data_IF_377467651709
#
_entry.id   IF_377467651709
#
_cell.length_a   1.000
_cell.length_b   1.000
_cell.length_c   1.000
_cell.angle_alpha   90.00
_cell.angle_beta   90.00
_cell.angle_gamma   90.00
#
_symmetry.space_group_name_H-M   'P 1'
#
loop_
_entity.id
_entity.type
_entity.pdbx_description
1 polymer ?
#
# COMPACT_ATOMS: atom_id res chain seq x y z
N UNK A 1 -33.79 19.72 -22.96
CA UNK A 1 -32.77 19.47 -22.89
C UNK A 1 -31.77 19.60 -21.38
N UNK A 2 -31.35 18.23 -20.60
CA UNK A 2 -30.70 18.06 -19.30
C UNK A 2 -28.76 18.54 -19.22
N UNK A 3 -28.51 19.79 -18.79
CA UNK A 3 -27.52 20.01 -18.89
C UNK A 3 -26.34 19.43 -18.33
N UNK A 4 -25.22 19.03 -19.09
CA UNK A 4 -24.40 17.84 -18.19
C UNK A 4 -23.54 18.56 -16.83
N UNK A 5 -23.84 17.61 -15.80
CA UNK A 5 -23.45 18.05 -14.66
C UNK A 5 -21.95 18.57 -15.36
N UNK A 6 -21.36 19.86 -14.49
CA UNK A 6 -19.42 20.01 -14.41
C UNK A 6 -19.21 19.71 -13.50
N UNK A 7 -17.88 18.80 -14.03
CA UNK A 7 -16.77 18.48 -13.05
C UNK A 7 -16.42 19.12 -12.01
N UNK A 8 -16.32 18.61 -10.75
CA UNK A 8 -15.90 19.53 -9.33
C UNK A 8 -14.41 19.77 -9.57
N UNK A 9 -14.25 21.03 -9.55
CA UNK A 9 -13.08 21.74 -9.65
C UNK A 9 -13.07 22.22 -8.09
N UNK A 10 -11.37 22.13 -7.46
CA UNK A 10 -10.43 22.30 -6.65
C UNK A 10 -10.65 23.79 -5.91
N UNK A 11 -11.08 24.34 -5.01
CA UNK A 11 -11.00 25.65 -4.64
C UNK A 11 -9.61 25.91 -3.74
N UNK A 12 -9.01 26.38 -4.10
CA UNK A 12 -7.74 26.99 -2.95
C UNK A 12 -7.69 28.47 -3.94
N UNK A 13 -7.56 29.09 -3.10
CA UNK A 13 -6.81 30.87 -2.98
C UNK A 13 -7.68 31.56 -4.18
N UNK A 14 -9.09 31.12 -4.54
CA UNK A 14 -9.82 31.46 -5.20
C UNK A 14 -9.56 30.20 -6.66
N UNK A 15 -8.26 30.20 -6.66
CA UNK A 15 -8.04 29.72 -8.12
C UNK A 15 -8.68 28.07 -7.91
N UNK A 16 -9.34 27.69 -8.83
CA UNK A 16 -10.02 26.16 -9.20
C UNK A 16 -9.02 25.10 -9.91
N UNK A 17 -8.76 24.20 -9.01
CA UNK A 17 -7.70 22.88 -9.74
C UNK A 17 -8.34 22.27 -10.37
N UNK A 18 -8.97 21.48 -11.15
CA UNK A 18 -9.96 20.25 -11.13
C UNK A 18 -8.79 19.11 -11.09
N UNK A 19 -9.02 17.96 -10.58
CA UNK A 19 -8.54 16.47 -10.51
C UNK A 19 -7.49 16.47 -11.59
N UNK A 20 -7.91 16.36 -13.38
CA UNK A 20 -6.77 16.40 -14.05
C UNK A 20 -5.61 17.52 -14.37
N UNK A 21 -6.05 18.59 -13.79
CA UNK A 21 -5.24 19.83 -13.91
C UNK A 21 -4.19 19.75 -12.42
N UNK A 22 -4.61 18.92 -11.33
CA UNK A 22 -3.80 18.60 -10.28
C UNK A 22 -2.78 16.99 -10.48
N UNK A 23 -2.93 16.29 -11.14
CA UNK A 23 -2.55 15.10 -12.03
C UNK A 23 -1.73 15.58 -12.66
N UNK A 24 -2.04 16.14 -13.94
CA UNK A 24 -1.22 16.30 -15.11
C UNK A 24 0.04 17.77 -14.28
N UNK A 25 -0.22 18.56 -12.93
CA UNK A 25 0.94 19.51 -12.70
C UNK A 25 2.06 18.54 -12.04
N UNK A 26 1.13 17.43 -11.28
CA UNK A 26 2.23 16.54 -10.78
C UNK A 26 3.25 15.53 -11.83
N UNK A 27 2.42 14.84 -12.36
CA UNK A 27 3.41 14.62 -13.57
C UNK A 27 4.27 15.49 -14.28
N UNK A 28 4.09 16.39 -14.79
CA UNK A 28 5.38 17.99 -15.22
C UNK A 28 6.07 17.44 -14.44
N UNK A 29 6.27 18.14 -13.13
CA UNK A 29 6.76 18.13 -12.14
C UNK A 29 7.78 17.41 -11.89
N UNK A 30 7.66 15.98 -11.58
CA UNK A 30 8.01 14.80 -11.96
C UNK A 30 8.60 14.85 -13.09
N UNK A 31 8.29 15.41 -14.33
CA UNK A 31 9.22 14.63 -15.36
C UNK A 31 10.13 15.95 -15.01
N UNK A 32 9.86 17.14 -14.83
CA UNK A 32 11.41 17.66 -14.17
C UNK A 32 12.26 17.57 -13.43
N UNK A 33 11.92 16.68 -12.32
CA UNK A 33 12.68 16.79 -11.58
C UNK A 33 13.10 15.08 -11.62
N UNK A 34 12.65 14.04 -12.75
CA UNK A 34 13.84 13.19 -13.31
C UNK A 34 14.68 13.79 -14.18
N UNK A 35 14.16 14.98 -15.06
CA UNK A 35 15.23 14.97 -16.09
C UNK A 35 16.38 15.51 -15.36
N UNK A 36 16.21 16.50 -14.25
CA UNK A 36 16.65 17.04 -13.32
C UNK A 36 17.93 16.26 -12.56
N UNK A 37 17.39 14.82 -12.04
CA UNK A 37 18.38 13.99 -11.50
C UNK A 37 19.11 13.34 -12.73
N UNK A 38 18.64 13.26 -13.77
CA UNK A 38 19.27 12.78 -14.80
C UNK A 38 20.67 13.47 -15.20
N UNK A 39 20.38 14.84 -15.17
CA UNK A 39 21.55 16.09 -15.55
C UNK A 39 22.43 15.85 -14.55
N UNK A 40 21.96 16.30 -13.33
CA UNK A 40 22.92 16.53 -12.25
C UNK A 40 23.53 15.61 -10.92
N UNK A 41 22.75 14.45 -11.14
CA UNK A 41 23.18 13.03 -10.02
C UNK A 41 23.95 12.79 -10.43
N UNK A 42 25.31 12.76 -9.56
CA UNK A 42 26.53 11.60 -10.83
C UNK A 42 25.78 9.91 -10.32
N UNK A 43 26.03 9.39 -11.49
CA UNK A 43 25.46 8.32 -11.42
C UNK A 43 26.70 7.13 -10.80
N UNK A 44 26.31 6.05 -10.06
CA UNK A 44 27.11 4.96 -9.49
C UNK A 44 26.79 4.31 -10.30
N UNK A 45 27.81 3.14 -11.24
CA UNK A 45 28.06 2.23 -12.36
C UNK A 45 27.79 0.63 -11.86
N UNK A 46 27.67 0.51 -10.14
CA UNK A 46 28.00 -0.87 -9.61
C UNK A 46 27.09 -1.85 -10.50
N UNK A 47 25.65 -1.61 -10.25
CA UNK A 47 24.66 -2.38 -10.76
C UNK A 47 24.64 -2.91 -12.19
N UNK A 48 24.70 -1.34 -12.69
CA UNK A 48 24.57 -1.39 -14.64
C UNK A 48 25.99 -2.07 -15.25
N UNK A 49 27.29 -2.51 -14.42
CA UNK A 49 27.79 -2.68 -15.24
C UNK A 49 28.03 -4.37 -15.17
N UNK A 50 27.59 -4.85 -14.02
CA UNK A 50 27.43 -5.94 -13.36
C UNK A 50 26.38 -6.94 -14.43
N UNK A 51 25.29 -6.20 -14.47
CA UNK A 51 24.01 -6.38 -14.97
C UNK A 51 24.16 -6.70 -17.13
N UNK A 52 25.12 -5.67 -17.04
CA UNK A 52 25.55 -5.83 -18.64
C UNK A 52 26.73 -6.85 -19.03
N UNK A 53 27.44 -7.23 -18.29
CA UNK A 53 28.65 -8.26 -18.25
C UNK A 53 27.42 -9.57 -18.07
N UNK A 54 26.55 -9.68 -17.75
CA UNK A 54 25.58 -10.85 -17.45
C UNK A 54 25.26 -10.65 -18.60
N UNK A 55 24.16 -10.04 -19.37
CA UNK A 55 23.53 -9.75 -20.63
C UNK A 55 24.68 -10.18 -21.60
N UNK A 56 25.94 -9.74 -21.87
CA UNK A 56 26.51 -10.27 -22.98
C UNK A 56 27.26 -11.62 -22.69
N UNK A 57 27.30 -12.11 -21.71
CA UNK A 57 27.64 -13.48 -21.74
C UNK A 57 26.34 -14.39 -22.35
N UNK A 58 25.06 -14.04 -22.15
CA UNK A 58 24.00 -14.27 -22.50
C UNK A 58 23.58 -14.38 -24.40
N UNK A 59 24.20 -13.17 -24.83
CA UNK A 59 23.66 -12.36 -26.09
C UNK A 59 24.88 -13.00 -26.94
N UNK A 60 26.26 -13.33 -26.35
CA UNK A 60 26.85 -13.98 -26.75
C UNK A 60 26.96 -14.97 -26.85
N UNK A 61 25.80 -16.43 -26.87
CA UNK A 61 25.30 -17.66 -27.43
C UNK A 61 25.77 -18.02 -25.65
N UNK A 62 25.92 -17.94 -24.46
CA UNK A 62 25.72 -18.80 -23.19
C UNK A 62 24.76 -19.50 -23.14
N UNK A 63 24.50 -20.39 -22.72
CA UNK A 63 23.02 -21.00 -22.26
C UNK A 63 22.93 -21.70 -21.13
N UNK A 64 24.05 -22.13 -20.75
CA UNK A 64 24.28 -22.49 -19.18
C UNK A 64 24.51 -21.53 -18.34
N UNK A 65 22.96 -21.43 -17.62
CA UNK A 65 23.16 -20.11 -16.11
C UNK A 65 23.84 -20.19 -15.51
N UNK A 66 24.92 -21.57 -14.97
CA UNK A 66 25.68 -21.26 -14.05
C UNK A 66 26.83 -20.54 -14.21
N UNK A 67 27.09 -20.50 -15.51
CA UNK A 67 28.13 -19.48 -16.03
C UNK A 67 27.56 -18.21 -16.16
N UNK A 68 26.79 -17.72 -16.29
CA UNK A 68 26.69 -16.20 -16.80
C UNK A 68 26.79 -15.59 -14.79
N UNK A 69 27.67 -15.00 -15.12
CA UNK A 69 28.33 -13.97 -14.26
C UNK A 69 29.19 -12.36 -14.56
N UNK A 70 29.04 -11.63 -13.56
CA UNK A 70 29.63 -10.48 -13.66
C UNK A 70 30.36 -9.82 -12.77
N UNK A 71 31.19 -8.46 -12.43
CA UNK A 71 32.23 -8.29 -11.79
C UNK A 71 31.78 -8.33 -10.06
N UNK A 72 30.13 -8.37 -10.36
CA UNK A 72 29.78 -8.59 -8.85
C UNK A 72 29.89 -9.65 -8.12
N UNK A 73 29.77 -10.72 -8.96
CA UNK A 73 29.68 -12.07 -9.14
C UNK A 73 28.58 -13.23 -9.94
N UNK A 74 27.42 -14.33 -9.38
CA UNK A 74 27.06 -14.86 -10.57
C UNK A 74 25.84 -14.06 -10.74
N UNK A 75 25.27 -14.26 -11.44
CA UNK A 75 24.18 -14.11 -11.76
C UNK A 75 22.62 -14.69 -11.16
N UNK A 76 21.99 -13.77 -10.33
CA UNK A 76 21.02 -14.69 -9.28
C UNK A 76 19.58 -14.31 -9.59
N UNK A 77 19.68 -13.58 -10.75
CA UNK A 77 18.03 -13.06 -11.24
C UNK A 77 17.69 -14.09 -12.14
N UNK A 78 16.38 -14.42 -12.15
CA UNK A 78 15.26 -15.13 -12.91
C UNK A 78 15.59 -15.06 -14.53
N UNK A 79 15.56 -16.13 -15.32
CA UNK A 79 15.63 -15.81 -16.78
C UNK A 79 14.94 -14.32 -17.38
N UNK A 80 13.99 -14.34 -16.85
CA UNK A 80 12.84 -13.15 -17.40
C UNK A 80 14.08 -11.48 -17.09
N UNK A 81 14.75 -11.85 -16.60
CA UNK A 81 16.02 -10.57 -16.45
C UNK A 81 16.85 -10.13 -17.60
N UNK A 82 17.40 -11.45 -17.73
CA UNK A 82 18.32 -11.86 -18.89
C UNK A 82 17.00 -11.22 -20.40
N UNK A 83 16.28 -11.69 -20.31
CA UNK A 83 15.39 -11.16 -21.59
C UNK A 83 15.09 -9.86 -21.58
N UNK A 84 14.63 -9.39 -20.28
CA UNK A 84 14.61 -7.61 -20.49
C UNK A 84 15.68 -7.03 -20.60
N UNK A 85 16.44 -7.63 -20.07
CA UNK A 85 18.14 -6.41 -19.80
C UNK A 85 18.50 -6.50 -21.18
N UNK A 86 18.40 -7.53 -22.74
CA UNK A 86 18.93 -7.51 -22.93
C UNK A 86 17.94 -6.92 -24.31
N UNK A 87 16.99 -7.11 -24.52
CA UNK A 87 16.11 -5.69 -24.79
C UNK A 87 16.52 -4.85 -24.76
N UNK A 88 16.52 -4.02 -23.61
CA UNK A 88 17.19 -2.91 -23.01
C UNK A 88 18.36 -2.35 -23.15
N UNK A 89 19.50 -3.25 -23.19
CA UNK A 89 20.91 -3.50 -23.85
C UNK A 89 20.81 -3.06 -25.42
N UNK A 90 20.19 -3.99 -26.02
CA UNK A 90 19.89 -3.55 -27.41
C UNK A 90 19.31 -1.90 -27.84
N UNK A 91 18.40 -1.86 -27.47
CA UNK A 91 17.61 -0.16 -27.54
C UNK A 91 18.73 0.99 -26.72
N UNK A 92 19.70 0.50 -25.83
CA UNK A 92 20.48 1.75 -25.02
C UNK A 92 21.78 1.63 -25.66
N UNK A 93 21.89 0.70 -26.52
CA UNK A 93 23.28 0.36 -26.91
C UNK A 93 24.40 -0.25 -25.79
N UNK A 94 23.85 -0.61 -24.35
CA UNK A 94 24.41 -0.73 -23.00
C UNK A 94 24.82 0.44 -22.45
N UNK A 95 24.94 1.81 -22.91
CA UNK A 95 25.29 2.81 -22.20
C UNK A 95 24.30 3.25 -21.20
N UNK A 96 25.18 4.18 -20.05
CA UNK A 96 23.78 4.12 -19.04
C UNK A 96 23.09 5.68 -19.05
N UNK A 97 23.58 6.61 -19.85
CA UNK A 97 22.71 7.48 -20.21
C UNK A 97 21.27 7.64 -20.82
N UNK A 98 21.94 6.53 -22.08
CA UNK A 98 20.34 6.43 -22.84
C UNK A 98 19.23 5.59 -22.09
N UNK A 99 20.01 4.29 -21.10
CA UNK A 99 19.70 3.95 -19.98
C UNK A 99 18.23 4.57 -18.89
N UNK A 100 19.19 5.63 -18.53
CA UNK A 100 18.74 6.34 -17.90
C UNK A 100 17.32 7.00 -17.89
N UNK A 101 17.50 7.82 -18.89
CA UNK A 101 16.58 8.41 -19.99
C UNK A 101 15.12 7.11 -20.40
N UNK A 102 15.42 5.87 -20.75
CA UNK A 102 14.37 4.80 -20.92
C UNK A 102 14.09 4.92 -19.86
N UNK A 103 15.01 3.85 -18.89
CA UNK A 103 13.62 4.30 -17.04
C UNK A 103 13.16 5.49 -16.79
N UNK A 104 13.70 6.49 -16.91
CA UNK A 104 12.82 7.68 -16.44
C UNK A 104 11.38 7.32 -17.39
N UNK A 105 11.82 7.60 -18.73
CA UNK A 105 10.19 7.37 -19.43
C UNK A 105 9.45 6.28 -18.83
N UNK A 106 9.80 4.92 -18.79
CA UNK A 106 8.44 4.10 -17.95
C UNK A 106 8.53 4.52 -16.59
N UNK A 107 8.97 5.01 -15.79
CA UNK A 107 8.78 5.79 -14.39
C UNK A 107 7.71 6.67 -14.57
N UNK A 108 7.37 7.46 -15.64
CA UNK A 108 6.54 8.34 -16.18
C UNK A 108 5.08 8.28 -16.44
N UNK A 109 5.42 7.14 -17.58
CA UNK A 109 4.25 6.07 -17.68
C UNK A 109 3.66 5.58 -16.78
N UNK A 110 4.55 4.38 -15.92
CA UNK A 110 3.93 4.11 -14.92
C UNK A 110 3.13 4.96 -13.78
N UNK A 111 3.96 6.02 -13.37
CA UNK A 111 3.31 7.38 -12.94
C UNK A 111 1.55 8.24 -13.28
N UNK A 112 1.67 8.37 -14.61
CA UNK A 112 0.53 8.98 -15.60
C UNK A 112 -0.65 7.67 -15.44
N UNK A 113 -0.48 5.98 -15.47
CA UNK A 113 -1.28 4.85 -15.27
C UNK A 113 -1.63 5.21 -13.60
N UNK A 114 -1.07 5.75 -12.81
CA UNK A 114 -1.51 5.23 -10.95
C UNK A 114 -2.50 6.38 -10.93
N UNK A 115 -1.69 7.79 -11.43
CA UNK A 115 -2.58 9.08 -11.74
C UNK A 115 -4.20 9.15 -12.17
N UNK A 116 -3.63 8.45 -13.08
CA UNK A 116 -5.43 8.09 -13.95
C UNK A 116 -6.33 6.57 -13.16
N UNK A 117 -5.54 5.81 -12.74
CA UNK A 117 -6.65 4.89 -11.58
C UNK A 117 -7.07 6.51 -10.67
N UNK A 118 -6.34 6.63 -9.70
CA UNK A 118 -6.64 7.37 -8.88
C UNK A 118 -7.94 8.89 -9.35
N UNK A 119 -7.85 9.02 -10.60
CA UNK A 119 -8.68 9.88 -11.34
C UNK A 119 -10.07 9.45 -11.30
N UNK A 120 -9.84 8.03 -11.41
CA UNK A 120 -11.21 7.00 -11.52
C UNK A 120 -11.86 6.46 -10.39
N UNK A 121 -11.18 6.95 -9.76
CA UNK A 121 -11.63 6.12 -8.34
C UNK A 121 -12.20 6.89 -7.19
N UNK A 122 -13.16 7.52 -6.94
CA UNK A 122 -13.41 7.75 -5.65
C UNK A 122 -13.27 8.20 -4.32
N UNK A 123 -11.64 7.52 -4.25
CA UNK A 123 -10.41 7.24 -3.33
C UNK A 123 -10.37 8.91 -2.78
N UNK A 124 -10.48 9.63 -3.38
CA UNK A 124 -10.19 11.50 -3.25
C UNK A 124 -11.52 11.95 -2.65
N UNK A 125 -12.97 11.62 -3.00
CA UNK A 125 -13.74 12.71 -2.60
C UNK A 125 -13.90 12.26 -1.23
N UNK A 126 -13.27 11.98 -0.13
CA UNK A 126 -13.61 12.61 1.31
C UNK A 126 -12.61 13.66 1.56
N UNK A 127 -11.85 14.17 0.55
CA UNK A 127 -11.08 15.83 0.79
C UNK A 127 -11.65 16.93 0.23
N UNK A 128 -12.72 16.60 -0.90
CA UNK A 128 -13.30 17.92 -1.19
C UNK A 128 -14.83 18.31 -1.26
N UNK A 129 -14.68 19.60 -0.36
CA UNK A 129 -16.04 19.93 -0.19
C UNK A 129 -17.20 19.51 -1.12
N UNK A 130 -16.75 19.64 -2.48
CA UNK A 130 -18.04 20.15 -3.06
C UNK A 130 -18.67 18.92 -3.77
N UNK A 131 -18.52 18.09 -3.63
CA UNK A 131 -18.88 16.25 -4.24
C UNK A 131 -19.96 16.08 -2.99
N UNK A 132 -19.99 16.17 -1.72
CA UNK A 132 -20.69 16.28 -0.83
C UNK A 132 -22.20 16.65 -1.03
N UNK A 133 -22.33 17.40 -1.40
CA UNK A 133 -23.59 18.47 -2.41
C UNK A 133 -24.51 17.49 -3.06
N UNK A 134 -24.07 16.28 -4.18
CA UNK A 134 -24.80 15.16 -5.11
C UNK A 134 -25.44 14.80 -3.95
N UNK A 135 -24.83 13.77 -2.28
CA UNK A 135 -25.01 13.36 -1.72
C UNK A 135 -26.23 13.23 -0.66
N UNK A 136 -26.50 15.05 -0.76
CA UNK A 136 -27.47 15.95 -0.16
C UNK A 136 -29.10 15.17 -0.78
N UNK A 137 -29.76 14.75 0.48
CA UNK A 137 -31.38 14.58 0.00
C UNK A 137 -31.42 16.11 -0.62
N UNK A 138 -32.61 16.15 -1.80
CA UNK A 138 -32.94 17.52 -1.71
C UNK A 138 -34.68 17.40 -0.74
N UNK A 139 -34.74 18.64 -0.15
CA UNK A 139 -35.84 18.92 0.59
C UNK A 139 -37.37 18.12 0.42
N UNK A 140 -37.27 17.71 -0.06
CA UNK A 140 -38.43 16.84 -1.57
C UNK A 140 -38.73 15.61 -0.57
N UNK A 141 -37.77 15.10 0.24
CA UNK A 141 -38.31 13.59 0.80
C UNK A 141 -39.42 13.73 1.90
N UNK A 142 -40.11 13.06 2.03
CA UNK A 142 -41.32 13.50 2.95
C UNK A 142 -41.09 13.66 4.21
N UNK A 143 -41.55 14.02 4.79
CA UNK A 143 -41.41 14.86 6.14
C UNK A 143 -41.57 13.50 7.29
N UNK A 144 -40.68 12.93 7.55
CA UNK A 144 -40.79 11.77 8.29
C UNK A 144 -41.29 12.43 9.74
N UNK A 145 -42.71 12.49 10.12
CA UNK A 145 -43.04 13.12 11.72
C UNK A 145 -41.68 12.32 13.13
N UNK A 146 -41.20 13.25 13.09
CA UNK A 146 -40.79 13.03 14.45
C UNK A 146 -39.07 13.34 14.57
N UNK A 147 -38.40 13.41 13.97
CA UNK A 147 -37.68 13.95 13.58
C UNK A 147 -37.04 15.54 13.44
N UNK A 148 -36.97 16.37 14.39
CA UNK A 148 -36.66 18.22 14.11
C UNK A 148 -35.37 17.62 13.98
N UNK A 149 -34.25 17.43 12.86
CA UNK A 149 -33.33 18.06 13.00
C UNK A 149 -33.01 19.50 12.64
N UNK A 150 -32.64 20.18 13.15
CA UNK A 150 -32.08 21.72 12.89
C UNK A 150 -31.15 21.55 12.06
N UNK A 151 -31.51 21.41 10.55
CA UNK A 151 -30.34 21.06 9.94
C UNK A 151 -29.80 22.61 9.14
N UNK A 152 -28.19 22.78 9.58
CA UNK A 152 -27.52 24.13 8.65
C UNK A 152 -27.66 24.14 7.35
N UNK A 153 -28.06 24.96 6.75
CA UNK A 153 -27.77 25.26 5.21
C UNK A 153 -26.88 24.96 4.61
N UNK A 154 -25.36 25.01 5.69
CA UNK A 154 -24.18 25.08 5.02
C UNK A 154 -23.98 23.60 4.81
N UNK A 155 -23.55 23.29 3.40
CA UNK A 155 -22.66 22.29 2.95
C UNK A 155 -21.23 21.63 3.33
N UNK A 156 -21.10 23.05 4.01
CA UNK A 156 -19.26 22.42 4.49
C UNK A 156 -19.95 22.44 6.18
N UNK A 157 -20.48 22.73 6.78
CA UNK A 157 -21.23 22.42 8.53
C UNK A 157 -21.16 20.91 7.77
N UNK A 158 -22.15 20.12 6.82
CA UNK A 158 -22.66 19.24 6.94
C UNK A 158 -21.06 18.16 6.73
N UNK A 159 -20.35 17.98 5.82
CA UNK A 159 -19.49 17.11 5.54
C UNK A 159 -18.47 17.04 6.85
N UNK A 160 -18.12 18.13 7.15
CA UNK A 160 -17.76 18.23 8.86
C UNK A 160 -18.55 17.44 9.86
N UNK A 161 -19.75 17.74 9.96
CA UNK A 161 -20.48 16.61 10.64
C UNK A 161 -20.65 14.80 10.42
N UNK A 162 -20.81 14.63 8.73
CA UNK A 162 -20.54 13.26 8.50
C UNK A 162 -19.33 12.73 9.20
N UNK A 163 -18.48 13.28 9.60
CA UNK A 163 -17.04 13.27 9.45
C UNK A 163 -16.29 12.89 10.86
N UNK A 164 -17.24 14.31 12.00
CA UNK A 164 -17.50 13.89 13.11
C UNK A 164 -18.02 13.07 13.39
N UNK A 165 -19.12 13.11 12.92
CA UNK A 165 -20.52 12.02 12.76
C UNK A 165 -20.09 10.54 13.11
N UNK A 166 -19.48 10.33 11.91
CA UNK A 166 -19.08 8.95 11.45
C UNK A 166 -17.96 8.50 12.67
N UNK A 167 -16.75 9.38 12.87
CA UNK A 167 -16.01 9.25 14.24
C UNK A 167 -16.75 9.50 15.30
N UNK A 168 -17.61 10.14 15.64
CA UNK A 168 -18.28 9.63 17.20
C UNK A 168 -19.32 8.72 16.96
N UNK A 169 -20.00 8.35 16.05
CA UNK A 169 -20.36 7.20 16.17
C UNK A 169 -20.19 5.95 16.28
N UNK A 170 -19.04 5.72 15.24
CA UNK A 170 -18.25 4.47 15.19
C UNK A 170 -17.55 3.81 16.42
N UNK A 171 -17.40 5.53 16.61
CA UNK A 171 -16.11 5.11 17.72
C UNK A 171 -17.18 5.36 19.10
N UNK A 172 -18.40 5.35 19.62
CA UNK A 172 -19.43 5.44 20.29
C UNK A 172 -18.96 4.04 21.19
N UNK A 173 -18.00 4.64 22.74
CA UNK A 173 -17.68 3.65 23.91
C UNK A 173 -18.74 3.49 24.35
N UNK A 174 -19.76 4.16 24.75
CA UNK A 174 -21.06 4.32 25.64
C UNK A 174 -22.27 3.80 25.04
N UNK A 175 -22.10 2.93 23.71
CA UNK A 175 -22.98 2.43 23.07
C UNK A 175 -23.43 0.76 23.40
N UNK A 176 -24.43 0.29 24.24
CA UNK A 176 -24.54 -0.94 24.55
C UNK A 176 -25.62 -2.07 23.85
N UNK A 177 -24.79 -2.97 22.88
CA UNK A 177 -26.00 -3.88 21.80
C UNK A 177 -26.77 -4.59 22.87
N UNK A 178 -27.91 -4.49 22.20
CA UNK A 178 -29.15 -5.35 22.57
C UNK A 178 -28.44 -6.98 22.66
N UNK A 179 -29.18 -7.87 23.38
CA UNK A 179 -28.87 -9.06 23.38
C UNK A 179 -29.57 -9.57 22.68
N UNK A 180 -30.67 -9.35 22.26
CA UNK A 180 -31.53 -10.30 21.58
C UNK A 180 -30.94 -10.17 20.01
N UNK A 181 -30.17 -9.14 19.29
CA UNK A 181 -29.46 -9.07 18.02
C UNK A 181 -28.30 -10.02 18.27
N UNK A 182 -27.40 -10.52 19.10
CA UNK A 182 -26.32 -10.71 19.03
C UNK A 182 -26.36 -12.12 18.73
N UNK A 183 -25.63 -12.24 17.94
CA UNK A 183 -25.32 -13.53 16.53
C UNK A 183 -24.44 -14.30 17.65
N UNK A 184 -23.10 -14.06 18.13
CA UNK A 184 -21.74 -15.01 18.50
C UNK A 184 -22.17 -14.73 20.28
N UNK A 185 -22.68 -14.04 20.65
CA UNK A 185 -23.11 -13.80 22.18
C UNK A 185 -24.22 -14.32 22.73
N UNK A 186 -24.87 -15.11 21.67
CA UNK A 186 -26.03 -15.49 22.28
C UNK A 186 -26.48 -16.50 23.29
N UNK A 187 -25.24 -17.27 23.61
CA UNK A 187 -25.00 -18.40 24.74
C UNK A 187 -25.24 -17.84 25.83
N UNK A 188 -24.91 -16.49 26.06
CA UNK A 188 -24.71 -15.38 27.54
C UNK A 188 -25.56 -14.69 27.71
N UNK A 189 -26.14 -15.42 28.85
CA UNK A 189 -27.34 -14.37 30.01
C UNK A 189 -27.04 -12.80 29.48
N UNK A 190 -28.14 -12.69 29.42
CA UNK A 190 -28.95 -10.97 29.10
C UNK A 190 -27.90 -10.15 29.77
N UNK A 191 -28.01 -10.21 31.16
CA UNK A 191 -27.83 -9.58 32.53
C UNK A 191 -26.29 -9.14 32.71
N UNK A 192 -25.40 -10.93 32.02
CA UNK A 192 -24.12 -10.22 31.60
C UNK A 192 -23.64 -9.68 30.63
N UNK A 193 -24.10 -10.32 29.50
CA UNK A 193 -24.32 -9.52 27.99
C UNK A 193 -23.89 -7.99 28.18
N UNK A 194 -24.60 -6.99 28.89
CA UNK A 194 -25.23 -5.54 28.84
C UNK A 194 -24.54 -5.53 30.11
N UNK A 195 -24.09 -6.56 31.06
CA UNK A 195 -22.66 -5.73 32.29
C UNK A 195 -21.68 -4.79 31.79
N UNK A 196 -21.54 -3.52 32.01
CA UNK A 196 -20.02 -2.89 31.79
C UNK A 196 -18.51 -3.68 32.23
N UNK A 197 -18.70 -4.44 33.29
CA UNK A 197 -17.43 -5.12 33.29
C UNK A 197 -17.13 -6.01 32.55
N UNK A 198 -17.81 -7.01 31.72
CA UNK A 198 -17.60 -7.79 30.75
C UNK A 198 -17.67 -6.73 29.67
N UNK A 199 -18.17 -6.28 28.93
CA UNK A 199 -17.48 -4.97 28.04
C UNK A 199 -15.66 -5.28 28.35
N UNK A 200 -15.55 -4.29 29.55
CA UNK A 200 -14.81 -3.83 29.72
C UNK A 200 -13.03 -4.69 29.71
N UNK A 201 -14.05 -5.78 29.95
CA UNK A 201 -12.92 -7.25 30.24
C UNK A 201 -12.51 -7.57 28.53
N UNK A 202 -13.69 -7.48 28.05
CA UNK A 202 -13.66 -7.70 26.29
C UNK A 202 -12.53 -6.85 25.40
N UNK A 203 -12.56 -5.99 25.76
CA UNK A 203 -11.68 -4.51 25.45
C UNK A 203 -10.29 -4.85 25.82
N UNK A 204 -9.87 -5.31 27.02
CA UNK A 204 -8.89 -5.94 27.72
C UNK A 204 -8.08 -6.90 26.83
N UNK A 205 -9.28 -7.84 26.55
CA UNK A 205 -8.66 -8.98 26.06
C UNK A 205 -8.33 -8.37 24.82
N UNK A 206 -9.08 -7.53 23.92
CA UNK A 206 -8.66 -7.56 22.25
C UNK A 206 -7.55 -6.46 22.46
N UNK A 207 -7.26 -5.40 23.20
CA UNK A 207 -6.18 -4.90 22.83
C UNK A 207 -5.05 -5.41 23.66
N UNK A 208 -4.65 -6.45 24.51
CA UNK A 208 -4.01 -7.44 24.56
C UNK A 208 -3.25 -7.94 23.66
N UNK A 209 -4.35 -8.54 22.78
CA UNK A 209 -3.85 -9.61 21.85
C UNK A 209 -3.66 -8.64 20.61
N UNK A 210 -4.18 -7.68 20.34
CA UNK A 210 -3.49 -6.84 19.34
C UNK A 210 -1.90 -6.15 19.79
N UNK A 211 -1.81 -5.98 21.28
CA UNK A 211 -0.56 -5.23 21.65
C UNK A 211 0.65 -6.45 21.23
N UNK A 212 0.23 -7.96 21.69
CA UNK A 212 1.13 -9.06 20.98
C UNK A 212 0.99 -9.63 19.94
N UNK A 213 0.05 -8.84 19.06
CA UNK A 213 -0.04 -9.45 17.61
C UNK A 213 1.14 -8.34 17.01
N UNK A 214 0.99 -7.26 17.49
CA UNK A 214 2.09 -5.72 17.26
C UNK A 214 3.19 -6.25 17.76
N UNK A 215 3.00 -6.68 18.94
CA UNK A 215 4.38 -6.84 19.30
C UNK A 215 5.73 -7.89 18.57
N UNK A 216 4.83 -9.09 18.44
CA UNK A 216 5.72 -10.13 17.17
C UNK A 216 5.94 -9.69 16.11
N UNK A 217 5.11 -8.62 15.11
CA UNK A 217 4.76 -8.16 14.15
C UNK A 217 6.46 -7.59 14.07
N UNK A 218 6.28 -6.56 15.23
CA UNK A 218 7.29 -5.40 15.53
C UNK A 218 8.73 -6.06 15.77
N UNK A 219 8.82 -7.57 15.90
CA UNK A 219 10.20 -8.24 15.96
C UNK A 219 10.64 -8.24 14.72
N UNK A 220 9.51 -8.58 13.58
CA UNK A 220 9.99 -8.87 12.42
C UNK A 220 10.58 -7.54 11.69
N UNK A 221 9.66 -6.44 11.69
CA UNK A 221 10.03 -5.29 11.36
C UNK A 221 11.87 -5.09 11.94
N UNK A 222 11.82 -5.31 13.36
CA UNK A 222 13.20 -4.93 13.99
C UNK A 222 14.32 -5.48 12.97
N UNK A 223 13.83 -6.76 12.63
CA UNK A 223 15.05 -7.63 11.68
C UNK A 223 14.82 -7.05 10.30
N UNK A 224 13.97 -6.43 10.29
CA UNK A 224 13.88 -6.20 8.43
C UNK A 224 14.90 -4.63 8.70
N UNK A 225 14.32 -3.86 9.56
CA UNK A 225 15.09 -2.72 9.69
C UNK A 225 16.46 -2.84 10.24
N UNK A 226 16.58 -3.67 10.49
CA UNK A 226 18.46 -3.53 11.29
C UNK A 226 19.07 -4.54 9.58
N UNK A 227 18.68 -5.29 9.19
CA UNK A 227 19.25 -5.56 7.47
C UNK A 227 19.20 -4.36 6.55
N UNK A 228 18.52 -3.45 6.84
CA UNK A 228 18.07 -2.34 5.73
C UNK A 228 19.30 -1.16 6.17
N UNK A 229 19.52 -0.96 7.19
CA UNK A 229 20.46 -0.12 8.47
C UNK A 229 22.29 -0.92 7.82
N UNK A 230 22.18 -2.09 8.26
CA UNK A 230 23.41 -2.82 7.93
C UNK A 230 24.11 -2.36 6.70
N UNK A 231 23.31 -2.40 5.66
CA UNK A 231 23.55 -2.44 4.28
C UNK A 231 23.66 -0.86 3.91
N UNK A 232 23.06 0.25 4.53
CA UNK A 232 23.50 1.11 4.04
C UNK A 232 24.28 2.11 4.37
N UNK A 233 25.38 1.34 5.55
CA UNK A 233 26.70 1.81 6.33
C UNK A 233 27.23 1.79 5.06
N UNK A 234 28.17 2.26 4.80
CA UNK A 234 29.28 2.11 4.06
C UNK A 234 30.51 3.33 4.12
N UNK A 235 31.88 2.58 4.36
CA UNK A 235 32.33 1.52 4.34
C UNK A 235 31.60 0.49 5.33
N UNK A 236 31.38 -1.12 5.46
CA UNK A 236 30.98 -1.26 6.56
C UNK A 236 31.88 -1.46 7.85
N UNK A 237 31.36 -1.93 9.16
CA UNK A 237 32.12 -1.75 9.98
C UNK A 237 31.87 -2.74 11.03
N UNK A 238 32.90 -2.93 11.90
CA UNK A 238 32.76 -4.17 12.48
C UNK A 238 30.94 -4.23 13.50
N UNK A 239 30.35 -3.02 13.65
CA UNK A 239 29.30 -3.33 14.35
C UNK A 239 27.97 -3.41 13.50
N UNK A 240 28.04 -3.28 12.53
CA UNK A 240 27.08 -3.48 10.96
C UNK A 240 27.29 -4.13 10.85
N UNK A 241 28.50 -5.40 10.76
CA UNK A 241 28.93 -7.01 10.57
C UNK A 241 28.04 -7.33 11.41
N UNK A 242 28.74 -7.50 12.60
CA UNK A 242 28.17 -8.27 14.29
C UNK A 242 26.40 -8.15 14.24
N UNK A 243 25.64 -6.66 13.97
CA UNK A 243 24.65 -6.64 13.60
C UNK A 243 23.82 -7.34 12.84
N UNK A 244 24.47 -7.55 11.81
CA UNK A 244 24.05 -8.47 10.05
C UNK A 244 24.32 -9.81 10.55
N UNK A 245 25.64 -10.49 11.38
CA UNK A 245 25.49 -11.82 11.63
C UNK A 245 23.94 -11.97 12.75
N UNK A 246 24.03 -11.53 13.79
CA UNK A 246 23.09 -11.53 15.25
C UNK A 246 21.71 -11.89 14.20
N UNK A 247 21.31 -10.93 13.20
CA UNK A 247 19.98 -10.91 12.76
C UNK A 247 20.10 -12.22 12.05
N UNK A 248 21.13 -12.05 11.09
CA UNK A 248 20.86 -13.85 10.26
C UNK A 248 20.47 -14.98 10.98
N UNK A 249 21.49 -15.42 12.06
CA UNK A 249 21.48 -16.19 13.15
C UNK A 249 19.81 -16.23 13.91
N UNK A 250 19.79 -15.04 13.79
CA UNK A 250 17.88 -15.21 14.89
C UNK A 250 16.83 -15.62 13.92
N UNK A 251 17.28 -14.95 12.74
CA UNK A 251 16.28 -15.17 11.49
C UNK A 251 16.03 -16.93 10.97
N UNK A 252 17.46 -17.59 10.87
CA UNK A 252 17.55 -19.26 11.12
C UNK A 252 17.30 -19.80 12.26
N UNK A 253 17.06 -19.37 13.46
CA UNK A 253 16.91 -20.15 14.67
C UNK A 253 15.24 -19.79 14.22
N UNK A 254 14.76 -18.66 13.82
CA UNK A 254 12.92 -19.08 13.99
C UNK A 254 12.48 -19.74 12.64
N UNK A 255 13.36 -20.11 11.97
CA UNK A 255 12.82 -20.73 10.64
C UNK A 255 12.94 -22.31 11.06
N UNK A 256 14.07 -22.27 12.21
CA UNK A 256 14.76 -24.07 12.79
C UNK A 256 13.14 -24.66 13.33
N UNK A 257 12.69 -23.28 14.39
CA UNK A 257 11.80 -23.86 14.94
C UNK A 257 10.08 -23.72 14.51
N UNK A 258 9.71 -22.93 13.75
CA UNK A 258 8.52 -22.79 12.96
C UNK A 258 8.07 -24.54 12.37
N UNK A 259 6.97 -24.51 12.90
CA UNK A 259 6.15 -26.18 12.21
C UNK A 259 6.08 -25.46 10.63
N UNK A 260 6.51 -26.60 10.31
CA UNK A 260 5.87 -27.11 8.67
C UNK A 260 4.41 -27.15 8.26
N UNK A 261 3.92 -26.46 8.61
CA UNK A 261 2.04 -26.50 7.97
C UNK A 261 1.94 -26.44 6.85
N UNK A 262 1.91 -27.57 6.32
CA UNK A 262 1.56 -27.70 4.60
C UNK A 262 0.04 -27.37 4.77
N UNK A 263 -1.05 -26.21 3.89
CA UNK A 263 -2.24 -25.75 4.02
C UNK A 263 -3.32 -26.80 3.32
N UNK A 264 -2.52 -27.78 2.47
CA UNK A 264 -3.33 -28.70 1.62
C UNK A 264 -4.05 -29.53 1.73
N UNK A 265 -3.33 -30.72 2.55
CA UNK A 265 -3.94 -31.44 3.29
C UNK A 265 -4.58 -32.55 3.60
N UNK A 266 -5.80 -31.57 4.12
CA UNK A 266 -7.15 -31.27 4.34
C UNK A 266 -8.45 -31.52 3.06
N UNK A 267 -8.53 -32.13 2.59
CA UNK A 267 -9.34 -32.10 1.49
C UNK A 267 -9.81 -33.71 1.34
N UNK A 268 -9.72 -33.81 2.69
CA UNK A 268 -10.56 -35.93 2.91
C UNK A 268 -11.69 -35.73 2.22
N UNK A 269 -12.12 -36.38 0.99
CA UNK A 269 -12.95 -37.49 0.78
C UNK A 269 -14.61 -37.06 1.03
N UNK A 270 -15.46 -35.97 0.68
CA UNK A 270 -16.92 -36.49 0.78
C UNK A 270 -17.24 -37.00 -0.26
N UNK A 271 -18.01 -38.08 -0.33
CA UNK A 271 -18.31 -39.11 -1.65
C UNK A 271 -19.77 -38.68 -2.16
N UNK A 272 -19.97 -37.57 -3.23
CA UNK A 272 -20.78 -37.17 -3.96
C UNK A 272 -22.26 -38.15 -3.62
N UNK A 273 -23.11 -37.78 -3.02
CA UNK A 273 -24.27 -39.02 -2.93
C UNK A 273 -25.01 -38.24 -3.89
N UNK A 274 -25.48 -38.94 -5.14
CA UNK A 274 -26.57 -38.88 -5.99
C UNK A 274 -28.00 -39.78 -5.56
N UNK A 275 -28.73 -38.69 -5.26
CA UNK A 275 -29.76 -39.43 -5.79
C UNK A 275 -31.11 -37.94 -6.27
#
# INVERSE_FOLDING_TARGET
MAAKPKDPLLVLNGYRISKPQFASALLALDAILVALIIAYVPYTKIDWDAYMSQVDGFLGGERDYMKLRGDTGPLVYPAGFLYVYSAVQIITGGEVYPAQILFGVLYLINLGIVLTIYMKTDVWSCFYQDECSSLCPTPTSPHVKGFEYEWSDNCTVRCRIITVGYISRAFNLGRVFMHFWSVNFKFVPEAFFVSKPFAVALLVVHLTLLLMFAHHKWCKLILFFTVEICWNIFPSNLYSSLALLCTHLLILWGLWIAKCEYPYVHSKSQPTKED
#
